data_IF_447052216663
#
_entry.id   IF_447052216663
#
_cell.length_a   1.000
_cell.length_b   1.000
_cell.length_c   1.000
_cell.angle_alpha   90.00
_cell.angle_beta   90.00
_cell.angle_gamma   90.00
#
_symmetry.space_group_name_H-M   'P 1'
#
loop_
_entity.id
_entity.type
_entity.pdbx_description
1 polymer ?
#
# COMPACT_ATOMS: atom_id res chain seq x y z
N UNK A 1 -21.46 18.76 -7.74
CA UNK A 1 -20.28 19.31 -9.03
C UNK A 1 -19.57 18.64 -8.05
N UNK A 2 -18.47 17.84 -8.98
CA UNK A 2 -17.05 17.35 -8.62
C UNK A 2 -15.92 18.85 -8.69
N UNK A 3 -15.30 18.66 -7.58
CA UNK A 3 -14.09 19.83 -7.59
C UNK A 3 -12.86 19.08 -7.93
N UNK A 4 -12.17 19.76 -8.70
CA UNK A 4 -10.98 19.44 -9.28
C UNK A 4 -9.87 19.85 -8.35
N UNK A 5 -8.94 19.28 -7.77
CA UNK A 5 -8.06 19.78 -6.81
C UNK A 5 -6.68 19.82 -7.28
N UNK A 6 -6.11 21.03 -7.35
CA UNK A 6 -4.76 21.16 -7.77
C UNK A 6 -3.27 20.69 -6.51
N UNK A 7 -2.94 19.53 -6.74
CA UNK A 7 -2.00 18.71 -5.64
C UNK A 7 -0.41 18.75 -6.75
N UNK A 8 0.85 19.39 -6.14
CA UNK A 8 2.09 18.69 -6.75
C UNK A 8 2.59 17.70 -5.93
N UNK A 9 3.38 17.21 -6.35
CA UNK A 9 4.45 16.04 -5.63
C UNK A 9 5.73 16.54 -5.10
N UNK A 10 5.81 17.17 -3.32
CA UNK A 10 7.19 17.53 -3.62
C UNK A 10 7.88 17.23 -3.01
N UNK A 11 7.90 15.79 -2.81
CA UNK A 11 8.95 14.74 -2.70
C UNK A 11 8.43 13.32 -2.21
N UNK A 12 8.85 12.73 -3.70
CA UNK A 12 8.96 10.85 -3.25
C UNK A 12 9.54 10.78 -2.24
N UNK A 13 9.46 9.32 -1.53
CA UNK A 13 10.52 8.27 0.22
C UNK A 13 10.16 7.04 -1.51
N UNK A 14 11.55 6.82 -0.84
CA UNK A 14 11.68 5.25 -1.70
C UNK A 14 11.14 4.59 -0.96
N UNK A 15 10.27 3.77 -0.95
CA UNK A 15 9.69 2.53 -0.62
C UNK A 15 10.77 2.10 0.32
N UNK A 16 10.17 2.43 1.64
CA UNK A 16 11.43 1.47 2.50
C UNK A 16 10.07 -0.24 3.06
N UNK A 17 9.06 0.06 2.49
CA UNK A 17 7.62 -0.49 2.98
C UNK A 17 7.02 -1.10 1.53
N UNK A 18 5.65 -1.83 1.79
CA UNK A 18 4.46 -2.12 1.25
C UNK A 18 4.02 -0.94 0.13
N UNK A 19 4.07 0.46 0.57
CA UNK A 19 3.65 1.48 -0.19
C UNK A 19 4.37 2.97 -0.67
N UNK A 20 4.34 3.20 -1.92
CA UNK A 20 5.20 4.32 -2.08
C UNK A 20 4.32 5.46 -1.52
N UNK A 21 5.14 6.21 -0.62
CA UNK A 21 4.87 7.53 0.18
C UNK A 21 5.13 9.03 -0.43
N UNK A 22 4.59 9.74 -0.74
CA UNK A 22 5.16 10.83 -1.47
C UNK A 22 4.34 12.52 -0.43
N UNK A 23 5.25 13.14 -0.42
CA UNK A 23 4.41 14.65 0.13
C UNK A 23 4.60 14.72 -1.22
N UNK A 24 2.98 15.34 -0.92
CA UNK A 24 1.95 16.30 -1.56
C UNK A 24 1.41 17.80 -1.37
N UNK A 25 1.81 18.72 -1.91
CA UNK A 25 0.97 19.98 -1.29
C UNK A 25 -0.02 20.27 -2.47
N UNK A 26 -1.03 20.82 -1.37
CA UNK A 26 -2.00 21.14 -2.59
C UNK A 26 -2.49 22.78 -2.00
N UNK A 27 -1.97 23.20 -3.27
CA UNK A 27 -1.75 24.62 -3.64
C UNK A 27 -3.08 25.89 -3.68
N UNK A 28 -3.94 25.05 -4.04
CA UNK A 28 -5.43 26.36 -3.23
C UNK A 28 -6.04 25.54 -2.26
N UNK A 29 -7.09 26.07 -1.55
CA UNK A 29 -7.47 25.75 0.11
C UNK A 29 -8.74 25.26 -1.00
N UNK A 30 -8.59 23.98 -0.94
CA UNK A 30 -9.88 23.04 -1.70
C UNK A 30 -10.12 22.36 -0.05
N UNK A 31 -11.11 22.51 0.39
CA UNK A 31 -12.23 21.25 1.26
C UNK A 31 -10.98 22.15 2.31
N UNK A 32 -10.59 23.27 2.78
CA UNK A 32 -10.25 23.70 4.04
C UNK A 32 -8.62 23.32 4.05
N UNK A 33 -7.92 22.60 3.55
CA UNK A 33 -6.70 21.75 3.00
C UNK A 33 -5.68 22.30 2.58
N UNK A 34 -4.83 23.51 3.52
CA UNK A 34 -3.55 23.94 2.83
C UNK A 34 -2.56 23.55 3.16
N UNK A 35 -1.66 23.48 2.49
CA UNK A 35 0.03 22.83 3.18
C UNK A 35 0.53 21.47 2.53
N UNK A 36 1.08 20.96 3.29
CA UNK A 36 2.01 19.74 2.78
C UNK A 36 0.93 18.34 3.48
N UNK A 37 1.11 17.01 2.29
CA UNK A 37 0.24 16.01 3.01
C UNK A 37 1.12 14.78 2.60
N UNK A 38 0.65 13.44 3.64
CA UNK A 38 1.34 12.61 2.96
C UNK A 38 0.29 11.78 2.05
N UNK A 39 0.52 11.40 0.79
CA UNK A 39 -0.24 10.33 -0.33
C UNK A 39 0.53 8.87 -0.35
N UNK A 40 -0.23 8.05 0.86
CA UNK A 40 0.03 6.41 0.45
C UNK A 40 -0.54 5.96 -0.23
N UNK A 41 0.39 4.99 -1.67
CA UNK A 41 -0.19 4.85 -2.60
C UNK A 41 -0.23 2.52 -2.61
N UNK A 42 -0.92 2.22 -2.89
CA UNK A 42 -1.10 0.73 -2.93
C UNK A 42 -0.99 0.11 -3.97
N UNK A 43 0.23 0.56 -4.78
CA UNK A 43 0.01 -0.32 -6.29
C UNK A 43 0.96 -1.31 -6.65
N UNK A 44 1.00 -2.12 -7.31
CA UNK A 44 0.98 -3.57 -7.83
C UNK A 44 2.73 -3.64 -7.98
N UNK A 45 2.98 -2.71 -8.54
CA UNK A 45 4.09 -2.34 -9.67
C UNK A 45 5.27 -1.93 -8.54
N UNK A 46 5.16 -1.37 -7.67
CA UNK A 46 6.06 -0.66 -6.52
C UNK A 46 6.00 -1.86 -5.15
N UNK A 47 5.46 -2.66 -5.47
CA UNK A 47 5.32 -3.83 -3.82
C UNK A 47 6.88 -5.01 -4.06
N UNK A 48 8.24 -4.55 -4.42
CA UNK A 48 9.26 -5.21 -4.55
C UNK A 48 9.42 -6.23 -3.89
N UNK A 49 9.16 -5.77 -2.16
CA UNK A 49 9.14 -6.95 -0.98
C UNK A 49 8.45 -7.70 -0.84
N UNK A 50 7.12 -7.71 -1.30
CA UNK A 50 6.00 -8.67 -0.70
C UNK A 50 6.25 -9.65 -2.36
N UNK A 51 6.34 -8.74 -3.26
CA UNK A 51 6.60 -9.88 -4.90
C UNK A 51 7.74 -10.56 -4.47
N UNK A 52 9.50 -10.71 -3.98
CA UNK A 52 10.05 -11.20 -3.14
C UNK A 52 9.89 -12.33 -2.57
N UNK A 53 8.98 -12.22 -1.61
CA UNK A 53 8.34 -13.28 -0.46
C UNK A 53 8.02 -13.90 -1.10
N UNK A 54 7.01 -13.06 -1.75
CA UNK A 54 5.87 -14.20 -2.84
C UNK A 54 6.17 -15.18 -3.97
N UNK A 55 8.25 -14.79 -4.15
CA UNK A 55 8.13 -15.52 -5.00
C UNK A 55 7.97 -15.26 -6.58
N UNK A 56 7.04 -14.19 -6.60
CA UNK A 56 6.24 -13.41 -7.96
C UNK A 56 6.98 -12.77 -8.81
N UNK A 57 7.27 -12.67 -9.89
CA UNK A 57 8.01 -11.82 -10.98
C UNK A 57 8.00 -10.38 -10.29
N UNK A 58 9.09 -9.72 -10.35
CA UNK A 58 8.90 -8.48 -10.58
C UNK A 58 7.77 -7.54 -11.67
N UNK A 59 7.12 -6.47 -11.64
CA UNK A 59 6.10 -5.92 -11.86
C UNK A 59 6.57 -5.33 -13.50
N UNK A 60 6.12 -5.75 -14.46
CA UNK A 60 6.10 -5.54 -16.00
C UNK A 60 5.12 -5.27 -16.59
N UNK A 61 4.68 -4.31 -17.41
CA UNK A 61 3.66 -3.98 -18.32
C UNK A 61 3.36 -5.14 -19.01
N UNK A 62 4.01 -6.30 -19.51
CA UNK A 62 3.22 -7.72 -19.81
C UNK A 62 2.88 -8.24 -18.74
N UNK A 63 2.99 -8.01 -17.32
CA UNK A 63 1.98 -8.75 -16.31
C UNK A 63 0.95 -8.52 -16.11
N UNK A 64 0.77 -7.06 -16.32
CA UNK A 64 -0.58 -6.07 -16.12
C UNK A 64 -1.03 -6.55 -17.34
N UNK A 65 -1.10 -6.49 -18.87
CA UNK A 65 -1.83 -6.89 -19.50
C UNK A 65 -2.62 -8.22 -19.25
N UNK A 66 -1.56 -9.11 -18.94
CA UNK A 66 -2.27 -10.51 -18.80
C UNK A 66 -3.25 -10.76 -17.41
N UNK A 67 -2.98 -9.90 -16.52
CA UNK A 67 -3.80 -9.75 -15.28
C UNK A 67 -5.58 -9.09 -15.93
N UNK A 68 -5.36 -8.03 -16.63
CA UNK A 68 -6.64 -7.25 -16.95
C UNK A 68 -6.79 -7.93 -18.05
N UNK A 69 -6.54 -9.27 -19.09
CA UNK A 69 -7.20 -10.44 -19.90
C UNK A 69 -8.08 -11.02 -19.01
N UNK A 70 -7.00 -11.72 -17.57
CA UNK A 70 -7.80 -12.74 -17.01
C UNK A 70 -8.85 -11.63 -16.48
N UNK A 71 -9.39 -10.68 -15.98
CA UNK A 71 -10.10 -10.14 -15.07
C UNK A 71 -11.37 -9.57 -16.43
N UNK A 72 -11.47 -9.32 -17.47
CA UNK A 72 -11.87 -8.94 -18.77
C UNK A 72 -12.59 -10.55 -19.45
N UNK A 73 -11.96 -11.54 -18.83
CA UNK A 73 -12.41 -12.99 -19.26
C UNK A 73 -13.37 -13.07 -18.36
N UNK A 74 -13.45 -12.39 -16.98
CA UNK A 74 -14.60 -13.15 -16.29
C UNK A 74 -14.29 -14.46 -15.37
N UNK A 75 -13.11 -15.00 -15.87
CA UNK A 75 -12.60 -15.65 -14.52
C UNK A 75 -12.70 -15.44 -13.46
N UNK A 76 -12.90 -16.41 -12.48
CA UNK A 76 -12.73 -16.69 -11.01
C UNK A 76 -11.09 -16.48 -10.85
N UNK A 77 -10.31 -15.59 -10.50
CA UNK A 77 -9.01 -15.46 -9.45
C UNK A 77 -9.01 -16.66 -8.63
N UNK A 78 -9.79 -17.10 -8.10
CA UNK A 78 -10.11 -18.15 -6.95
C UNK A 78 -8.73 -18.10 -6.08
N UNK A 79 -8.86 -16.85 -5.20
CA UNK A 79 -7.96 -16.22 -4.33
C UNK A 79 -7.94 -16.99 -3.09
N UNK A 80 -7.40 -17.68 -2.26
CA UNK A 80 -6.86 -17.65 -1.04
C UNK A 80 -8.38 -17.23 -0.49
N UNK A 81 -9.00 -17.60 0.29
CA UNK A 81 -9.79 -17.70 1.46
C UNK A 81 -9.09 -16.83 2.08
N UNK A 82 -8.14 -16.89 2.85
CA UNK A 82 -7.18 -15.99 3.65
C UNK A 82 -7.17 -14.46 3.04
N UNK A 83 -7.20 -14.16 1.96
CA UNK A 83 -6.88 -12.75 1.74
C UNK A 83 -8.69 -12.46 1.62
N UNK A 84 -10.03 -13.13 1.72
CA UNK A 84 -11.15 -12.54 2.69
C UNK A 84 -11.54 -12.47 3.72
N UNK A 85 -10.95 -13.13 4.52
CA UNK A 85 -10.91 -12.62 6.13
C UNK A 85 -10.21 -11.26 6.20
N UNK A 86 -11.86 -10.49 6.54
CA UNK A 86 -11.75 -8.84 6.44
C UNK A 86 -10.95 -9.17 8.08
N UNK A 87 -10.79 -9.69 8.78
CA UNK A 87 -10.44 -9.07 9.90
C UNK A 87 -9.09 -10.19 10.40
N UNK A 88 -8.41 -9.84 11.09
CA UNK A 88 -7.03 -10.22 11.55
C UNK A 88 -5.66 -10.05 11.17
N UNK A 89 -4.84 -9.60 11.80
CA UNK A 89 -3.12 -9.47 11.90
C UNK A 89 -2.49 -10.33 11.06
N UNK A 90 -2.66 -11.18 10.71
CA UNK A 90 -2.11 -12.29 10.15
C UNK A 90 -0.99 -11.58 8.68
N UNK A 91 -0.60 -10.67 8.53
CA UNK A 91 1.03 -10.44 8.39
C UNK A 91 2.05 -9.27 8.96
N UNK A 92 1.86 -9.28 9.75
CA UNK A 92 2.92 -8.72 10.91
C UNK A 92 3.82 -9.71 10.66
N UNK A 93 5.08 -9.18 10.13
CA UNK A 93 6.66 -9.75 9.87
C UNK A 93 7.28 -10.20 11.64
N UNK A 94 5.99 -10.45 12.21
CA UNK A 94 6.67 -11.43 13.66
C UNK A 94 6.47 -12.39 13.90
N UNK A 95 7.47 -13.47 14.33
CA UNK A 95 7.27 -15.14 14.38
C UNK A 95 6.49 -15.76 14.75
N UNK A 96 4.95 -15.56 13.66
CA UNK A 96 3.91 -16.45 14.06
C UNK A 96 4.16 -17.37 13.23
N UNK A 97 3.57 -18.71 13.83
CA UNK A 97 3.61 -20.03 13.47
C UNK A 97 2.84 -20.66 12.13
N UNK A 98 2.11 -19.18 11.68
CA UNK A 98 0.78 -18.99 10.70
C UNK A 98 1.72 -19.16 9.13
N UNK A 99 2.74 -19.51 9.48
CA UNK A 99 3.80 -19.84 8.39
C UNK A 99 2.73 -20.39 7.16
N UNK A 100 2.53 -19.72 6.33
CA UNK A 100 1.34 -20.61 4.81
C UNK A 100 3.01 -20.61 4.16
N UNK A 101 3.67 -21.90 4.18
CA UNK A 101 4.57 -22.72 3.39
C UNK A 101 3.94 -22.43 1.54
N UNK A 102 4.66 -21.55 1.20
CA UNK A 102 4.48 -22.24 -0.39
C UNK A 102 3.91 -23.09 -0.91
N UNK A 103 4.49 -24.07 -0.04
CA UNK A 103 4.06 -25.61 -0.69
C UNK A 103 2.57 -25.46 -0.35
N UNK A 104 1.98 -25.01 1.39
CA UNK A 104 0.95 -25.67 1.53
C UNK A 104 -0.33 -24.64 1.23
N UNK A 105 0.23 -23.33 0.38
CA UNK A 105 -0.47 -22.58 -0.45
C UNK A 105 -0.94 -23.72 -1.73
N UNK A 106 -2.02 -24.45 -1.95
CA UNK A 106 -2.34 -25.36 -2.91
C UNK A 106 -2.01 -25.04 -4.34
N UNK A 107 -0.73 -26.20 -4.68
CA UNK A 107 -0.18 -25.51 -5.82
C UNK A 107 -0.01 -24.77 -6.70
N UNK A 108 0.55 -23.47 -5.60
CA UNK A 108 0.93 -22.20 -5.81
C UNK A 108 1.78 -21.97 -7.34
N UNK A 109 2.23 -23.76 -7.63
CA UNK A 109 3.25 -24.02 -9.28
C UNK A 109 2.18 -23.56 -10.17
N UNK A 110 1.08 -23.81 -9.60
CA UNK A 110 -0.09 -24.16 -11.47
C UNK A 110 -0.30 -22.67 -11.66
N UNK A 111 -0.25 -21.29 -10.45
CA UNK A 111 -0.74 -20.53 -10.70
C UNK A 111 0.31 -19.88 -11.61
N UNK A 112 -0.63 -19.10 -13.23
CA UNK A 112 -0.35 -18.41 -14.08
C UNK A 112 0.09 -17.22 -13.80
N UNK A 113 0.73 -16.42 -14.60
CA UNK A 113 1.79 -14.91 -14.34
C UNK A 113 0.34 -14.25 -13.73
N UNK A 114 -1.14 -14.33 -14.23
CA UNK A 114 -2.14 -13.49 -14.25
C UNK A 114 -2.59 -13.84 -13.27
N UNK A 115 -2.90 -14.97 -12.45
CA UNK A 115 -3.61 -14.86 -11.03
C UNK A 115 -2.13 -14.42 -10.26
N UNK A 116 -1.34 -14.52 -10.22
CA UNK A 116 0.27 -14.20 -9.40
C UNK A 116 -0.43 -12.71 -8.95
N UNK A 117 -0.72 -11.92 -10.59
CA UNK A 117 -0.66 -10.54 -10.35
C UNK A 117 -2.37 -9.99 -9.45
N UNK A 118 -3.37 -10.87 -9.51
CA UNK A 118 -4.39 -10.81 -9.09
C UNK A 118 -4.36 -10.63 -7.83
N UNK A 119 -3.47 -11.79 -6.64
CA UNK A 119 -2.83 -12.26 -5.82
C UNK A 119 -2.64 -10.57 -5.24
N UNK A 120 -1.50 -10.16 -5.87
CA UNK A 120 -0.65 -9.16 -5.29
C UNK A 120 -1.03 -7.74 -5.59
N UNK A 121 -2.24 -7.71 -6.25
CA UNK A 121 -3.69 -7.03 -6.49
C UNK A 121 -4.60 -6.90 -4.92
N UNK A 122 -4.87 -7.81 -4.63
CA UNK A 122 -5.79 -8.32 -3.60
C UNK A 122 -4.64 -8.18 -1.91
N UNK A 123 -3.32 -8.35 -2.45
CA UNK A 123 -2.81 -8.02 -1.57
C UNK A 123 -2.52 -6.44 -0.77
N UNK A 124 -2.60 -5.88 -1.78
CA UNK A 124 -2.64 -4.28 -1.87
C UNK A 124 -3.76 -4.22 -0.72
N UNK A 125 -5.05 -4.37 -1.73
CA UNK A 125 -6.42 -4.04 -1.28
C UNK A 125 -6.24 -4.27 0.22
N UNK A 126 -6.17 -5.20 0.70
CA UNK A 126 -6.02 -5.74 2.22
C UNK A 126 -5.19 -4.86 2.72
N UNK A 127 -3.71 -5.05 2.37
CA UNK A 127 -3.06 -3.95 2.97
C UNK A 127 -3.67 -2.09 3.63
N UNK A 128 -4.33 -1.99 2.24
CA UNK A 128 -4.80 -0.42 1.85
C UNK A 128 -5.88 -0.25 3.13
N UNK A 129 -6.61 -1.62 3.04
CA UNK A 129 -8.15 -1.54 3.64
C UNK A 129 -7.75 -1.47 4.94
N UNK A 130 -6.97 -2.77 5.88
CA UNK A 130 -6.55 -2.56 7.38
C UNK A 130 -5.77 -1.56 8.01
N UNK A 131 -5.24 -0.78 6.76
CA UNK A 131 -4.43 0.75 7.55
C UNK A 131 -5.46 1.78 8.03
N UNK A 132 -7.04 1.88 6.47
CA UNK A 132 -7.57 2.49 6.53
C UNK A 132 -8.40 2.11 8.13
N UNK A 133 -8.87 1.21 8.33
CA UNK A 133 -9.70 0.82 9.46
C UNK A 133 -8.38 0.86 10.71
N UNK A 134 -7.41 0.62 10.74
CA UNK A 134 -6.56 1.47 12.19
C UNK A 134 -6.58 2.93 12.23
N UNK A 135 -7.17 3.74 11.21
CA UNK A 135 -6.92 5.00 11.79
C UNK A 135 -8.66 5.34 12.36
N UNK A 136 -9.51 4.61 11.79
CA UNK A 136 -11.19 4.43 12.66
C UNK A 136 -11.07 4.34 14.00
N UNK A 137 -10.98 3.94 15.13
CA UNK A 137 -11.02 4.61 16.10
C UNK A 137 -10.03 5.30 16.71
N UNK A 138 -9.22 5.98 15.69
CA UNK A 138 -8.26 7.13 16.79
C UNK A 138 -8.72 8.53 16.12
N UNK A 139 -10.29 8.59 15.74
CA UNK A 139 -10.70 9.82 15.33
C UNK A 139 -11.07 11.11 16.51
N UNK A 140 -10.39 10.91 17.63
CA UNK A 140 -10.72 11.99 18.58
C UNK A 140 -8.91 12.28 18.89
N UNK A 141 -8.09 11.25 19.07
CA UNK A 141 -6.53 12.12 18.80
C UNK A 141 -6.16 11.80 17.62
N UNK A 142 -6.84 11.97 16.66
CA UNK A 142 -6.54 12.27 14.91
C UNK A 142 -5.78 13.47 15.07
N UNK A 143 -4.80 13.60 14.57
CA UNK A 143 -4.08 14.94 14.23
C UNK A 143 -3.64 15.65 15.65
N UNK A 144 -3.45 15.03 16.80
CA UNK A 144 -2.72 15.18 17.77
C UNK A 144 -1.30 14.10 18.26
N UNK A 145 -1.97 13.12 18.55
CA UNK A 145 -1.22 12.29 18.94
C UNK A 145 -0.59 11.23 18.00
N UNK A 146 -1.49 11.01 17.35
CA UNK A 146 -1.57 9.90 15.75
C UNK A 146 -2.23 11.24 14.08
N UNK A 147 -0.88 10.81 13.06
CA UNK A 147 -1.46 11.25 12.10
C UNK A 147 -3.28 11.55 12.08
N UNK A 148 -3.62 12.52 11.31
CA UNK A 148 -5.63 12.04 10.98
C UNK A 148 -5.16 11.38 9.46
N UNK A 149 -6.06 10.84 9.01
CA UNK A 149 -6.65 10.60 7.89
C UNK A 149 -7.66 11.51 6.91
N UNK A 150 -7.18 12.15 6.36
CA UNK A 150 -7.95 13.08 5.79
C UNK A 150 -9.00 12.70 4.30
N UNK A 151 -8.40 11.65 3.75
CA UNK A 151 -9.26 11.08 2.47
C UNK A 151 -8.91 9.43 2.06
N UNK A 152 -9.77 9.05 1.58
CA UNK A 152 -9.61 7.84 0.49
C UNK A 152 -9.09 8.66 -0.30
N UNK A 153 -8.38 7.66 -1.60
CA UNK A 153 -8.33 8.43 -2.72
C UNK A 153 -7.81 7.50 -3.86
N UNK A 154 -9.01 7.40 -4.83
CA UNK A 154 -8.75 6.43 -6.00
C UNK A 154 -7.76 6.36 -7.14
N UNK A 155 -6.70 6.04 -7.53
CA UNK A 155 -5.94 6.46 -8.37
C UNK A 155 -6.32 5.77 -9.33
N UNK A 156 -6.77 6.23 -10.79
CA UNK A 156 -6.90 5.57 -11.93
C UNK A 156 -5.71 5.33 -12.94
N UNK A 157 -5.70 4.13 -12.54
CA UNK A 157 -4.42 2.89 -13.43
C UNK A 157 -4.34 3.74 -15.20
N UNK A 158 -4.05 4.99 -15.57
CA UNK A 158 -4.16 5.66 -16.99
C UNK A 158 -3.85 4.63 -18.13
N UNK A 159 -3.34 2.92 -17.79
CA UNK A 159 -2.70 2.38 -19.15
C UNK A 159 -3.60 1.51 -19.49
N UNK A 160 -5.27 1.78 -19.25
CA UNK A 160 -6.06 1.45 -19.98
C UNK A 160 -6.62 1.72 -21.62
N UNK A 161 -6.78 0.82 -22.62
CA UNK A 161 -7.17 0.94 -23.71
C UNK A 161 -8.33 1.40 -23.72
N UNK A 162 -8.71 2.33 -24.49
CA UNK A 162 -9.87 3.23 -25.10
C UNK A 162 -10.85 2.18 -25.38
N UNK A 163 -10.83 0.98 -25.82
CA UNK A 163 -11.54 -0.07 -26.20
C UNK A 163 -12.59 -1.08 -25.42
N UNK A 164 -11.61 -0.51 -23.27
CA UNK A 164 -12.62 -1.33 -22.27
C UNK A 164 -13.76 -0.96 -21.93
N UNK A 165 -14.94 -1.67 -21.63
CA UNK A 165 -15.88 -1.14 -21.41
C UNK A 165 -16.14 -0.13 -19.53
N UNK A 166 -16.24 1.08 -19.63
CA UNK A 166 -16.15 2.03 -18.28
C UNK A 166 -16.74 1.05 -17.25
N UNK A 167 -17.80 0.59 -17.57
CA UNK A 167 -17.75 -0.13 -15.62
C UNK A 167 -17.21 -1.26 -15.52
N UNK A 168 -16.80 -2.15 -16.39
CA UNK A 168 -14.86 -3.28 -15.65
C UNK A 168 -14.05 -2.14 -15.38
N UNK A 169 -14.11 -0.99 -15.87
CA UNK A 169 -12.11 -0.35 -15.48
C UNK A 169 -12.22 0.02 -14.16
N UNK A 170 -13.08 0.58 -13.21
CA UNK A 170 -13.52 1.15 -12.09
C UNK A 170 -13.00 0.07 -10.74
N UNK A 171 -13.67 -1.68 -10.44
CA UNK A 171 -13.44 -1.93 -9.54
C UNK A 171 -12.21 -2.46 -9.25
N UNK A 172 -11.07 -2.91 -10.82
CA UNK A 172 -10.08 -3.61 -10.37
C UNK A 172 -8.90 -2.98 -11.30
N UNK A 173 -8.98 -1.88 -12.00
CA UNK A 173 -8.08 -0.90 -12.74
C UNK A 173 -7.52 0.55 -11.52
N UNK A 174 -8.29 0.23 -10.68
CA UNK A 174 -8.20 1.81 -9.35
C UNK A 174 -6.72 1.47 -8.28
N UNK A 175 -5.74 2.10 -7.96
CA UNK A 175 -4.68 1.85 -6.93
C UNK A 175 -5.74 2.45 -6.06
N UNK A 176 -5.87 1.77 -4.94
CA UNK A 176 -6.36 2.32 -3.69
C UNK A 176 -5.11 2.90 -3.07
N UNK A 177 -5.16 4.26 -2.58
CA UNK A 177 -4.66 5.44 -1.72
C UNK A 177 -5.15 5.70 -1.02
N UNK A 178 -4.48 6.48 0.37
CA UNK A 178 -4.98 7.23 1.60
C UNK A 178 -4.20 8.71 1.26
N UNK A 179 -4.70 9.93 1.84
CA UNK A 179 -4.29 10.96 1.83
C UNK A 179 -4.10 10.98 3.33
N UNK A 180 -3.08 11.68 4.07
CA UNK A 180 -2.96 11.79 5.34
C UNK A 180 -1.93 12.74 6.09
N UNK A 181 -2.46 13.18 7.36
CA UNK A 181 -1.64 14.48 7.63
C UNK A 181 -1.00 14.34 7.69
N UNK A 182 0.50 15.06 6.96
CA UNK A 182 2.05 15.46 6.93
C UNK A 182 1.88 16.39 8.67
N UNK A 183 3.22 15.46 9.21
CA UNK A 183 3.54 15.54 10.61
C UNK A 183 4.99 15.76 10.32
N UNK A 184 5.25 16.98 11.15
CA UNK A 184 6.90 17.43 11.12
C UNK A 184 7.42 16.98 12.38
N UNK A 185 7.73 15.58 11.48
CA UNK A 185 8.67 14.80 13.11
C UNK A 185 10.36 15.24 13.12
N UNK A 186 11.22 14.89 13.78
CA UNK A 186 12.47 14.62 13.66
C UNK A 186 13.04 13.45 13.36
N UNK A 187 14.18 13.20 12.75
CA UNK A 187 15.01 11.47 12.58
C UNK A 187 14.78 10.86 14.36
N UNK A 188 14.48 9.79 13.68
CA UNK A 188 15.01 8.75 14.84
C UNK A 188 16.55 7.94 14.82
N UNK A 189 16.88 7.88 13.59
CA UNK A 189 18.16 7.57 13.08
C UNK A 189 19.61 8.11 14.01
N UNK A 190 19.01 9.67 13.94
CA UNK A 190 20.32 10.44 15.46
C UNK A 190 19.94 10.24 16.60
N UNK A 191 18.51 9.63 17.08
CA UNK A 191 18.49 9.68 18.81
C UNK A 191 18.74 8.00 18.64
N UNK A 192 18.50 7.16 18.06
CA UNK A 192 19.14 5.63 18.15
C UNK A 192 20.61 5.10 18.49
N UNK A 193 21.01 6.25 17.12
CA UNK A 193 22.89 6.67 17.19
C UNK A 193 23.32 6.44 18.33
N UNK A 194 22.79 8.21 18.97
CA UNK A 194 22.93 8.50 19.95
C UNK A 194 23.22 7.73 21.18
N UNK A 195 21.55 7.05 21.20
CA UNK A 195 21.40 6.19 22.34
C UNK A 195 22.42 4.99 22.50
N UNK A 196 22.82 4.31 21.45
CA UNK A 196 23.50 3.02 21.13
C UNK A 196 25.10 3.34 21.49
N UNK A 197 25.59 4.93 21.37
CA UNK A 197 26.32 5.10 21.54
C UNK A 197 26.93 5.10 23.02
N UNK A 198 25.74 6.05 23.57
CA UNK A 198 25.81 6.16 24.96
C UNK A 198 25.73 4.35 25.70
N UNK A 199 25.20 3.84 25.31
CA UNK A 199 25.23 2.40 26.06
C UNK A 199 26.47 1.45 25.82
N UNK A 200 26.74 1.72 24.38
CA UNK A 200 28.06 1.32 24.27
C UNK A 200 29.54 1.67 25.52
N UNK A 201 29.37 2.87 25.53
CA UNK A 201 30.15 3.88 26.56
C UNK A 201 29.75 3.22 27.83
N UNK A 202 28.75 3.03 28.49
CA UNK A 202 28.40 2.53 29.51
C UNK A 202 28.49 1.18 29.99
N UNK A 203 28.80 0.59 28.92
CA UNK A 203 29.28 -1.41 29.49
C UNK A 203 31.01 -0.94 29.19
N UNK A 204 31.57 -0.39 28.73
CA UNK A 204 33.26 -0.46 28.14
C UNK A 204 33.74 0.82 29.83
N UNK A 205 33.10 1.34 30.52
CA UNK A 205 33.32 1.99 31.73
C UNK A 205 32.24 1.31 33.15
N UNK A 206 32.44 0.03 32.78
CA UNK A 206 31.83 -0.85 34.14
C UNK A 206 32.43 -2.31 34.33
#
# INVERSE_FOLDING_TARGET
>A
QSRVIKGKIVRPFQPITIAPVMVVRIHEPALLFKGDFILRVYGRDVMVGTRRYNRTKLWALRLDIKYRQLLLSGADLDLPKELDTTNEYGFCYEDNEDYVDPEDMGDSRSWNEARREGFVHAFCRKRYRSEAEAYRPTEDIGGKDVPRLIAYCDIPDYHISTHTDANLQYEFAETSGSLVQYVHGFSTDRTLRSAEEEAKALRETG
#
